data_IF_830402234384
#
_entry.id   IF_830402234384
#
_cell.length_a   1.000
_cell.length_b   1.000
_cell.length_c   1.000
_cell.angle_alpha   90.00
_cell.angle_beta   90.00
_cell.angle_gamma   90.00
#
_symmetry.space_group_name_H-M   'P 1'
#
loop_
_entity.id
_entity.type
_entity.pdbx_description
1 polymer ?
#
# COMPACT_ATOMS: atom_id res chain seq x y z
N UNK A 1 -18.84 -7.55 16.47
CA UNK A 1 -17.62 -7.17 15.83
C UNK A 1 -16.30 -8.50 16.37
N UNK A 2 -15.88 -8.71 15.08
CA UNK A 2 -14.80 -9.77 15.86
C UNK A 2 -13.26 -8.97 14.64
N UNK A 3 -12.23 -9.37 15.94
CA UNK A 3 -10.69 -9.24 15.27
C UNK A 3 -10.31 -10.22 15.01
N UNK A 4 -9.61 -10.25 14.47
CA UNK A 4 -8.69 -11.58 14.22
C UNK A 4 -7.35 -11.12 13.50
N UNK A 5 -6.23 -12.32 13.85
CA UNK A 5 -4.84 -11.90 13.16
C UNK A 5 -4.73 -12.91 12.37
N UNK A 6 -3.72 -12.69 11.21
CA UNK A 6 -3.59 -13.55 10.06
C UNK A 6 -1.88 -13.69 9.72
N UNK A 7 -1.32 -14.20 9.80
CA UNK A 7 -0.22 -14.18 8.68
C UNK A 7 -0.24 -13.80 7.12
N UNK A 8 -0.31 -12.93 6.81
CA UNK A 8 -0.22 -12.21 5.20
C UNK A 8 0.90 -10.89 5.30
N UNK A 9 1.24 -10.50 4.31
CA UNK A 9 1.93 -9.45 4.06
C UNK A 9 1.40 -8.58 3.51
N UNK A 10 0.10 -8.48 3.01
CA UNK A 10 -0.66 -7.59 2.23
C UNK A 10 -2.21 -8.12 2.31
N UNK A 11 -3.34 -7.10 2.03
CA UNK A 11 -4.67 -7.46 2.03
C UNK A 11 -5.19 -8.37 1.37
N UNK A 12 -4.36 -8.13 0.32
CA UNK A 12 -4.91 -9.18 -1.02
C UNK A 12 -4.46 -10.82 -0.77
N UNK A 13 -3.29 -10.89 -0.30
CA UNK A 13 -2.54 -12.26 0.53
C UNK A 13 -3.49 -12.79 1.90
N UNK A 14 -3.77 -11.92 2.74
CA UNK A 14 -4.94 -12.26 3.56
C UNK A 14 -5.80 -12.77 2.88
N UNK A 15 -7.22 -12.57 2.16
CA UNK A 15 -7.69 -12.94 1.38
C UNK A 15 -7.99 -14.05 1.28
N UNK A 16 -6.71 -14.38 0.47
CA UNK A 16 -6.41 -15.58 -0.55
C UNK A 16 -5.96 -16.75 0.82
N UNK A 17 -5.57 -15.92 1.74
CA UNK A 17 -5.37 -17.39 2.95
C UNK A 17 -6.63 -17.82 3.49
N UNK A 18 -7.39 -16.71 3.99
CA UNK A 18 -8.69 -16.90 4.11
C UNK A 18 -9.44 -17.98 3.16
N UNK A 19 -9.63 -17.75 2.20
CA UNK A 19 -10.40 -18.43 0.90
C UNK A 19 -9.47 -19.75 1.14
N UNK A 20 -8.41 -20.05 1.38
CA UNK A 20 -7.08 -21.35 1.15
C UNK A 20 -8.03 -21.67 2.30
N UNK A 21 -8.45 -21.52 3.29
CA UNK A 21 -7.88 -22.37 4.64
C UNK A 21 -10.04 -23.16 4.48
N UNK A 22 -10.77 -22.63 3.27
CA UNK A 22 -12.01 -23.39 2.95
C UNK A 22 -11.92 -24.41 1.93
N UNK A 23 -12.19 -25.83 2.09
CA UNK A 23 -12.37 -26.59 0.62
C UNK A 23 -13.11 -25.82 -0.55
N UNK A 24 -12.86 -26.01 -1.64
CA UNK A 24 -13.33 -25.43 -3.16
C UNK A 24 -15.41 -24.84 -2.97
N UNK A 25 -15.68 -26.44 -2.45
CA UNK A 25 -16.92 -26.46 -2.34
C UNK A 25 -17.47 -25.29 -1.38
N UNK A 26 -16.78 -24.61 -0.60
CA UNK A 26 -17.70 -24.18 0.70
C UNK A 26 -16.79 -22.52 0.05
N UNK A 27 -15.99 -22.53 -0.87
CA UNK A 27 -15.88 -20.82 -1.63
C UNK A 27 -16.89 -20.20 -1.38
N UNK A 28 -17.66 -20.60 -2.87
CA UNK A 28 -18.48 -19.58 -3.09
C UNK A 28 -19.58 -18.78 -1.96
N UNK A 29 -19.96 -19.82 -0.73
CA UNK A 29 -20.34 -19.59 0.13
C UNK A 29 -19.36 -18.38 1.27
N UNK A 30 -18.84 -18.92 0.99
CA UNK A 30 -17.35 -17.81 2.10
C UNK A 30 -16.96 -16.54 1.22
N UNK A 31 -16.86 -16.23 -0.17
CA UNK A 31 -17.00 -15.13 -0.74
C UNK A 31 -18.03 -14.38 -0.22
N UNK A 32 -19.55 -15.18 -0.89
CA UNK A 32 -20.40 -14.27 -0.30
C UNK A 32 -20.58 -13.45 1.47
N UNK A 33 -19.99 -14.31 1.63
CA UNK A 33 -20.45 -14.05 3.43
C UNK A 33 -19.02 -13.16 3.50
N UNK A 34 -17.71 -13.14 3.40
CA UNK A 34 -16.56 -12.19 2.99
C UNK A 34 -16.94 -10.74 2.84
N UNK A 35 -18.14 -10.70 1.51
CA UNK A 35 -18.21 -9.67 0.83
C UNK A 35 -19.01 -8.65 1.34
N UNK A 36 -20.02 -9.20 2.43
CA UNK A 36 -20.85 -8.67 3.24
C UNK A 36 -20.90 -8.56 4.28
N UNK A 37 -19.59 -8.97 5.03
CA UNK A 37 -19.12 -8.90 6.87
C UNK A 37 -18.07 -8.42 6.97
N UNK A 38 -17.19 -8.64 6.16
CA UNK A 38 -15.91 -7.97 6.16
C UNK A 38 -15.85 -6.38 6.40
N UNK A 39 -15.06 -6.24 7.41
CA UNK A 39 -14.86 -4.49 7.40
C UNK A 39 -13.81 -3.44 6.87
N UNK A 40 -12.69 -4.06 7.63
CA UNK A 40 -11.77 -3.48 7.24
C UNK A 40 -10.37 -5.05 6.87
N UNK A 41 -9.25 -4.80 6.38
CA UNK A 41 -8.04 -5.32 6.76
C UNK A 41 -6.90 -4.11 6.85
N UNK A 42 -6.27 -4.27 8.00
CA UNK A 42 -5.18 -3.97 8.22
C UNK A 42 -3.71 -4.30 8.28
N UNK A 43 -3.20 -4.18 7.75
CA UNK A 43 -1.87 -4.78 7.20
C UNK A 43 -0.22 -3.82 7.78
N UNK A 44 0.35 -4.05 8.32
CA UNK A 44 1.91 -3.86 8.92
C UNK A 44 2.69 -4.10 8.79
N UNK A 45 4.34 -3.14 8.17
CA UNK A 45 5.44 -3.83 8.17
C UNK A 45 6.17 -2.46 8.93
N UNK A 46 7.17 -2.91 9.38
CA UNK A 46 8.36 -2.42 10.36
C UNK A 46 9.28 -1.99 9.62
N UNK A 47 9.53 -0.80 9.10
CA UNK A 47 10.68 -0.24 7.99
C UNK A 47 11.79 0.32 9.02
N UNK A 48 13.07 -0.26 8.41
CA UNK A 48 14.20 0.95 9.84
C UNK A 48 13.92 2.51 9.25
N UNK A 49 14.23 3.01 10.35
CA UNK A 49 14.29 4.65 10.33
C UNK A 49 15.65 4.56 9.44
N UNK A 50 15.31 6.21 8.58
CA UNK A 50 16.84 6.64 8.32
C UNK A 50 17.57 6.85 9.09
N UNK A 51 17.69 7.92 10.38
CA UNK A 51 18.17 8.12 11.41
C UNK A 51 17.96 7.21 12.85
N UNK A 52 19.35 6.99 13.31
CA UNK A 52 18.44 6.45 14.91
C UNK A 52 18.58 4.73 14.85
N UNK A 53 18.34 4.31 16.00
CA UNK A 53 17.63 3.12 16.60
C UNK A 53 16.71 3.27 16.48
N UNK A 54 15.20 2.30 15.36
CA UNK A 54 14.32 1.61 15.44
C UNK A 54 13.50 1.58 14.13
N UNK A 55 12.38 1.42 13.89
CA UNK A 55 11.64 1.10 12.98
C UNK A 55 9.94 2.03 12.87
N UNK A 56 9.96 2.45 11.63
CA UNK A 56 8.74 3.35 11.30
C UNK A 56 7.79 2.17 10.55
N UNK A 57 6.81 2.29 11.16
CA UNK A 57 5.03 1.45 10.95
C UNK A 57 4.83 2.22 9.43
N UNK A 58 4.72 0.98 8.27
CA UNK A 58 4.17 1.36 6.99
C UNK A 58 2.83 0.28 7.33
N UNK A 59 1.70 1.17 6.98
CA UNK A 59 0.23 0.59 7.51
C UNK A 59 -0.41 0.92 5.83
N UNK A 60 -0.62 -0.50 5.65
CA UNK A 60 -1.61 -0.75 4.44
C UNK A 60 -3.30 -0.81 5.29
N UNK A 61 -4.43 -0.14 4.24
CA UNK A 61 -6.02 -0.29 5.06
C UNK A 61 -6.84 -0.30 3.56
N UNK A 62 -7.09 -1.41 3.66
CA UNK A 62 -8.28 -2.02 3.00
C UNK A 62 -9.90 -1.73 3.52
N UNK A 63 -10.68 -0.99 3.00
CA UNK A 63 -11.99 -1.15 3.82
C UNK A 63 -12.83 -1.63 2.81
N UNK A 64 -13.80 -2.59 3.45
CA UNK A 64 -15.08 -2.93 2.29
C UNK A 64 -16.24 -1.90 1.77
N UNK A 65 -15.39 -0.96 0.56
CA UNK A 65 -16.78 -0.34 -0.06
C UNK A 65 -17.34 -1.16 -0.92
N UNK A 66 -18.37 -0.81 -1.41
CA UNK A 66 -19.06 -1.23 -1.96
C UNK A 66 -18.63 -2.44 -3.54
N UNK A 67 -17.58 -1.31 -3.77
CA UNK A 67 -16.64 -1.56 -4.89
C UNK A 67 -15.70 -3.02 -4.69
N UNK A 68 -15.44 -3.16 -3.57
CA UNK A 68 -14.21 -4.07 -2.63
C UNK A 68 -15.63 -5.40 -2.62
N UNK A 69 -16.93 -5.23 -1.84
CA UNK A 69 -17.61 -6.07 -1.48
C UNK A 69 -17.93 -6.61 -2.69
N UNK A 70 -18.15 -6.58 -4.45
CA UNK A 70 -18.49 -6.82 -5.06
C UNK A 70 -17.62 -7.74 -6.42
N UNK A 71 -16.23 -7.05 -6.06
CA UNK A 71 -14.73 -7.53 -6.51
C UNK A 71 -14.55 -9.12 -5.38
N UNK A 72 -14.76 -9.05 -4.10
CA UNK A 72 -14.58 -10.11 -3.21
C UNK A 72 -15.74 -11.50 -3.56
N UNK A 73 -16.97 -10.23 -3.32
CA UNK A 73 -17.94 -11.49 -4.29
C UNK A 73 -17.67 -12.57 -5.35
N UNK A 74 -16.89 -11.45 -6.29
CA UNK A 74 -17.25 -12.54 -7.84
C UNK A 74 -15.23 -12.71 -7.75
N UNK A 75 -14.83 -13.20 -6.50
CA UNK A 75 -13.30 -13.92 -6.37
C UNK A 75 -12.30 -13.00 -7.43
N UNK A 76 -12.45 -11.61 -7.72
CA UNK A 76 -11.31 -10.54 -8.23
C UNK A 76 -10.71 -10.04 -7.41
N UNK A 77 -9.96 -10.97 -6.78
CA UNK A 77 -8.95 -10.39 -5.40
C UNK A 77 -7.60 -9.50 -6.26
N UNK A 78 -7.45 -9.79 -7.28
CA UNK A 78 -6.35 -8.92 -8.31
C UNK A 78 -6.80 -7.20 -8.05
N UNK A 79 -8.20 -7.23 -8.46
CA UNK A 79 -8.39 -5.45 -8.37
C UNK A 79 -8.26 -4.36 -7.84
N UNK A 80 -8.48 -5.51 -6.48
CA UNK A 80 -8.55 -4.82 -5.20
C UNK A 80 -7.80 -3.68 -5.16
N UNK A 81 -6.26 -3.95 -5.28
CA UNK A 81 -4.89 -2.99 -5.13
C UNK A 81 -4.97 -1.90 -6.07
N UNK A 82 -5.65 -1.81 -7.04
CA UNK A 82 -6.00 -1.03 -7.83
C UNK A 82 -7.02 0.09 -7.36
N UNK A 83 -8.39 -0.02 -6.91
CA UNK A 83 -9.44 0.02 -6.34
C UNK A 83 -9.05 0.58 -5.16
N UNK A 84 -8.19 0.78 -3.79
CA UNK A 84 -7.60 1.26 -2.75
C UNK A 84 -6.86 2.16 -3.56
N UNK A 85 -5.75 2.20 -4.17
CA UNK A 85 -5.04 3.40 -4.78
C UNK A 85 -5.71 4.60 -5.47
N UNK A 86 -6.99 3.97 -5.68
CA UNK A 86 -8.26 5.06 -6.40
C UNK A 86 -8.78 6.07 -5.04
N UNK A 87 -9.21 5.04 -4.71
CA UNK A 87 -9.98 5.04 -3.08
C UNK A 87 -9.43 5.80 -1.43
N UNK A 88 -8.41 6.79 -2.12
CA UNK A 88 -7.47 7.26 -0.58
C UNK A 88 -8.20 7.97 -0.39
N UNK A 89 -9.16 8.65 -0.59
CA UNK A 89 -10.08 9.75 0.16
C UNK A 89 -11.08 9.33 0.99
N UNK A 90 -11.72 7.70 0.70
CA UNK A 90 -11.62 7.02 1.76
C UNK A 90 -11.62 6.78 2.98
N UNK A 91 -9.99 6.63 2.72
CA UNK A 91 -9.34 6.20 4.12
C UNK A 91 -8.85 4.84 3.46
N UNK A 92 -8.49 4.79 2.42
CA UNK A 92 -7.66 3.32 1.80
C UNK A 92 -6.53 4.07 1.67
N UNK A 93 -5.46 2.81 1.65
CA UNK A 93 -3.86 3.17 1.86
C UNK A 93 -2.91 1.59 1.71
N UNK A 94 -2.30 1.49 -0.06
CA UNK A 94 -1.58 0.61 -0.08
C UNK A 94 -0.67 0.58 0.32
N UNK A 95 0.46 -0.26 0.90
CA UNK A 95 2.11 -0.40 1.34
C UNK A 95 2.83 0.23 0.01
N UNK A 96 2.84 0.56 -0.70
CA UNK A 96 3.36 1.15 -1.83
C UNK A 96 3.40 3.20 -1.57
N UNK A 97 1.92 3.46 -0.97
CA UNK A 97 1.51 4.55 -0.65
C UNK A 97 2.34 4.95 0.89
N UNK A 98 1.86 4.13 1.85
CA UNK A 98 2.73 4.03 2.64
C UNK A 98 4.47 4.27 3.16
N UNK A 99 5.01 3.58 2.05
CA UNK A 99 6.35 3.81 1.67
C UNK A 99 6.76 5.27 1.43
N UNK A 100 5.83 5.38 0.42
CA UNK A 100 6.02 7.25 -0.24
C UNK A 100 5.93 8.44 0.68
N UNK A 101 4.66 7.95 1.41
CA UNK A 101 4.31 8.38 3.02
C UNK A 101 5.89 9.01 3.96
N UNK A 102 6.03 7.96 3.87
CA UNK A 102 7.69 7.75 5.51
C UNK A 102 8.40 8.14 4.75
N UNK A 103 9.41 8.38 3.34
CA UNK A 103 9.94 8.21 2.50
C UNK A 103 9.77 10.44 2.62
N UNK A 104 8.53 10.74 2.12
CA UNK A 104 8.53 12.09 1.92
C UNK A 104 8.38 13.11 3.53
N UNK A 105 8.53 12.25 4.54
CA UNK A 105 8.05 12.43 5.95
C UNK A 105 10.11 12.24 6.13
N UNK A 106 10.81 11.95 5.41
CA UNK A 106 12.38 11.89 5.70
C UNK A 106 12.51 10.72 6.84
N UNK A 107 11.21 10.07 6.71
CA UNK A 107 10.91 8.57 8.17
C UNK A 107 12.24 7.34 7.64
N UNK A 108 12.08 7.15 6.41
CA UNK A 108 13.05 6.20 5.70
C UNK A 108 13.89 6.68 4.57
N UNK A 109 14.74 5.63 4.30
CA UNK A 109 15.76 6.13 3.19
C UNK A 109 15.06 5.45 1.87
N UNK A 110 15.50 5.96 0.80
CA UNK A 110 14.93 5.63 -0.38
C UNK A 110 15.18 4.42 -0.59
N UNK A 111 16.45 3.38 -0.43
CA UNK A 111 16.56 2.53 -0.53
C UNK A 111 15.65 1.51 0.19
N UNK A 112 15.36 1.75 1.02
CA UNK A 112 14.34 0.87 1.89
C UNK A 112 13.08 1.32 1.68
N UNK A 113 12.54 2.37 0.77
CA UNK A 113 11.28 2.39 0.15
C UNK A 113 11.04 1.89 -0.85
N UNK A 114 12.19 1.67 -1.83
CA UNK A 114 12.48 0.49 -2.67
C UNK A 114 12.18 -1.01 -2.34
N UNK A 115 12.97 -1.34 -1.40
CA UNK A 115 13.32 -2.63 -0.79
C UNK A 115 11.87 -3.00 -0.67
N UNK A 116 11.30 -2.70 0.47
CA UNK A 116 9.77 -2.79 0.90
C UNK A 116 9.06 -3.08 0.33
N UNK A 117 8.74 -2.21 -0.81
CA UNK A 117 7.39 -2.03 -1.72
C UNK A 117 6.97 -3.24 -2.33
N UNK A 118 6.29 -3.30 -2.56
CA UNK A 118 5.16 -4.33 -3.32
C UNK A 118 5.84 -4.26 -4.86
N UNK A 119 5.42 -3.17 -5.29
CA UNK A 119 5.72 -2.51 -6.52
C UNK A 119 6.95 -1.38 -6.65
N UNK A 120 8.35 -2.02 -6.50
CA UNK A 120 9.56 -0.88 -6.51
C UNK A 120 9.40 -0.13 -7.68
N UNK A 121 8.70 -0.27 -9.09
CA UNK A 121 8.75 0.82 -9.85
C UNK A 121 7.46 1.74 -9.83
N UNK A 122 6.21 1.21 -8.86
CA UNK A 122 5.46 2.44 -8.75
C UNK A 122 5.85 3.05 -7.83
N UNK A 123 6.54 2.69 -6.35
CA UNK A 123 7.25 3.52 -5.69
C UNK A 123 8.55 4.53 -5.88
N UNK A 124 9.05 4.11 -7.15
CA UNK A 124 10.24 4.83 -7.47
C UNK A 124 9.45 5.84 -8.79
N UNK A 125 8.44 5.39 -9.28
CA UNK A 125 8.00 6.42 -10.21
C UNK A 125 7.35 7.48 -9.09
N UNK A 126 6.28 7.12 -8.08
CA UNK A 126 5.98 8.31 -7.54
C UNK A 126 6.96 9.02 -7.11
N UNK A 127 8.09 8.95 -6.36
CA UNK A 127 9.16 9.95 -6.37
C UNK A 127 9.66 10.50 -6.95
N UNK A 128 9.94 10.19 -8.45
CA UNK A 128 10.38 11.06 -9.56
C UNK A 128 9.40 12.10 -10.11
N UNK A 129 8.26 11.95 -9.68
CA UNK A 129 7.04 12.32 -9.61
C UNK A 129 6.52 13.75 -8.70
N UNK A 130 6.36 13.31 -7.65
CA UNK A 130 6.06 13.86 -6.75
C UNK A 130 7.31 13.98 -5.28
N UNK A 131 8.15 13.51 -5.49
CA UNK A 131 9.02 13.27 -4.50
C UNK A 131 10.18 14.96 -3.74
N UNK A 132 10.31 15.11 -2.83
CA UNK A 132 10.98 16.54 -2.34
C UNK A 132 12.48 16.95 -2.93
N UNK A 133 12.97 15.24 -3.74
CA UNK A 133 14.25 15.63 -4.22
C UNK A 133 14.54 15.78 -5.30
N UNK A 134 13.56 15.63 -5.93
CA UNK A 134 13.74 16.35 -7.75
C UNK A 134 13.38 17.15 -7.86
N UNK A 135 12.07 18.53 -7.35
CA UNK A 135 12.07 20.05 -6.94
C UNK A 135 13.39 20.71 -6.27
N UNK A 136 14.26 20.04 -5.77
CA UNK A 136 15.20 20.48 -5.10
C UNK A 136 16.45 20.46 -6.45
N UNK A 137 17.02 19.65 -7.05
CA UNK A 137 17.62 19.20 -7.84
C UNK A 137 17.24 19.73 -9.55
N UNK A 138 15.96 20.04 -9.36
CA UNK A 138 15.66 21.01 -11.09
C UNK A 138 16.24 22.80 -10.48
N UNK A 139 15.57 22.88 -9.56
CA UNK A 139 15.62 24.98 -8.78
C UNK A 139 17.55 24.44 -9.32
N UNK A 140 18.41 23.69 -8.86
CA UNK A 140 19.56 23.81 -8.71
C UNK A 140 20.09 23.64 -9.79
N UNK A 141 20.14 22.88 -11.18
CA UNK A 141 20.00 22.25 -12.88
C UNK A 141 19.74 23.98 -13.13
N UNK A 142 18.93 24.39 -13.02
CA UNK A 142 18.24 25.65 -13.57
C UNK A 142 19.18 26.99 -13.45
N UNK A 143 19.69 27.24 -12.27
CA UNK A 143 21.11 28.24 -11.51
C UNK A 143 22.22 28.18 -12.05
N UNK A 144 22.49 26.80 -12.40
CA UNK A 144 24.04 27.01 -13.06
C UNK A 144 24.15 26.93 -14.32
N UNK A 145 23.39 27.40 -15.08
CA UNK A 145 23.00 27.82 -16.61
C UNK A 145 23.12 28.85 -17.18
N UNK A 146 23.01 30.22 -15.42
CA UNK A 146 22.55 31.87 -15.80
C UNK A 146 24.31 32.00 -15.56
N UNK A 147 25.48 31.98 -16.61
CA UNK A 147 26.36 32.52 -16.96
C UNK A 147 25.93 33.67 -17.80
N UNK A 148 26.51 35.19 -16.89
CA UNK A 148 25.90 36.06 -17.82
C UNK A 148 27.29 36.51 -18.30
N UNK A 149 26.94 36.92 -19.62
CA UNK A 149 27.68 37.25 -20.49
C UNK A 149 27.48 39.16 -20.16
#
# INVERSE_FOLDING_TARGET
LALGTLHANNANQALDRIINFFPEERRPQLLMDLSLNLKAIVSQRLIPVKEGKGRAAAVEVLLNSPLVSDLIHKGNMHEIKEVMKKSKELGMKTFDMALFDLYEEDRISYEDALRFADSMNEVRLQIKLHGKEMASKDLNAGIQNLDIV
#
